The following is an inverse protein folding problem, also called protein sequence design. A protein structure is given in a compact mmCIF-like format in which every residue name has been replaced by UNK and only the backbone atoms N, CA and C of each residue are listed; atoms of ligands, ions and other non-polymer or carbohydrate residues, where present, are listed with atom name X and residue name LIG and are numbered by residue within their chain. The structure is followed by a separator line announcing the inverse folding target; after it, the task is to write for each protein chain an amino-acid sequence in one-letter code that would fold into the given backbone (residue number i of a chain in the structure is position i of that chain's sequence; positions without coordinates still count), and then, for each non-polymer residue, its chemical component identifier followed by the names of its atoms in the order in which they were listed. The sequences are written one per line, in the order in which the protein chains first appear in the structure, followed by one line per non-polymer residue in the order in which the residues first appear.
data_IF_831929501695
#
_entry.id   IF_831929501695
#
_cell.length_a   1.000
_cell.length_b   1.000
_cell.length_c   1.000
_cell.angle_alpha   90.00
_cell.angle_beta   90.00
_cell.angle_gamma   90.00
#
_symmetry.space_group_name_H-M   'P 1'
#
loop_
_entity.id
_entity.type
_entity.pdbx_description
1 polymer ?
#
# COMPACT_ATOMS: atom_id res chain seq x y z
N UNK A 1 -7.45 -16.88 16.09
CA UNK A 1 -7.77 -15.95 15.24
C UNK A 1 -8.29 -16.11 14.10
N UNK A 2 -9.42 -15.24 13.73
CA UNK A 2 -10.47 -15.80 12.73
C UNK A 2 -10.03 -15.16 11.34
N UNK A 3 -9.94 -16.00 10.37
CA UNK A 3 -9.54 -15.15 9.21
C UNK A 3 -10.80 -14.25 8.35
N UNK A 4 -9.42 -13.52 7.71
CA UNK A 4 -10.23 -12.04 7.40
C UNK A 4 -9.86 -12.30 5.75
N UNK A 5 -11.30 -12.32 5.07
CA UNK A 5 -11.46 -12.09 3.64
C UNK A 5 -10.76 -10.61 2.62
N UNK A 6 -10.19 -10.87 1.89
CA UNK A 6 -9.61 -9.64 1.07
C UNK A 6 -9.63 -10.30 -0.02
N UNK A 7 -10.78 -9.78 -0.89
CA UNK A 7 -10.58 -10.25 -2.60
C UNK A 7 -11.17 -11.15 -2.58
N UNK A 8 -9.91 -12.12 -2.87
CA UNK A 8 -10.47 -13.64 -3.50
C UNK A 8 -9.49 -14.64 -2.32
N UNK A 9 -8.41 -13.71 -1.51
CA UNK A 9 -7.62 -14.72 -0.18
C UNK A 9 -8.40 -14.16 0.82
N UNK A 10 -7.63 -14.83 2.04
CA UNK A 10 -7.78 -15.04 3.26
C UNK A 10 -6.28 -14.89 4.31
N UNK A 11 -6.80 -13.78 4.76
CA UNK A 11 -5.64 -13.57 5.82
C UNK A 11 -5.97 -14.10 7.02
N UNK A 12 -4.92 -14.84 7.47
CA UNK A 12 -5.07 -15.77 9.05
C UNK A 12 -4.19 -16.74 9.35
N UNK A 13 -4.12 -17.61 10.79
CA UNK A 13 -4.22 -18.57 10.57
C UNK A 13 -3.67 -20.08 9.70
N UNK A 14 -2.60 -20.83 9.24
CA UNK A 14 -2.73 -21.14 8.18
C UNK A 14 -2.91 -21.21 6.79
N UNK A 15 -2.64 -19.38 6.70
CA UNK A 15 -3.07 -19.10 5.59
C UNK A 15 -1.35 -18.67 5.13
N UNK A 16 -1.46 -18.40 3.54
CA UNK A 16 -0.01 -17.72 2.71
C UNK A 16 0.59 -16.34 3.97
N UNK A 17 1.77 -15.65 3.98
CA UNK A 17 2.31 -14.92 4.80
C UNK A 17 1.57 -13.87 3.65
N UNK A 18 1.15 -12.73 4.30
CA UNK A 18 0.64 -11.61 3.57
C UNK A 18 1.43 -10.16 3.93
N UNK A 19 1.78 -9.45 2.67
CA UNK A 19 2.94 -8.60 2.58
C UNK A 19 2.19 -7.00 2.32
N UNK A 20 1.93 -6.19 3.19
CA UNK A 20 1.41 -4.98 2.79
C UNK A 20 2.55 -3.74 2.58
N UNK A 21 2.93 -3.40 1.35
CA UNK A 21 4.29 -2.80 1.32
C UNK A 21 3.96 -1.34 0.29
N UNK A 22 4.53 -0.56 0.35
CA UNK A 22 4.58 0.76 -0.78
C UNK A 22 5.60 1.81 -0.07
N UNK A 23 5.00 2.82 -0.86
CA UNK A 23 5.48 3.93 -0.47
C UNK A 23 4.68 4.75 0.90
N UNK A 24 5.48 5.61 1.51
CA UNK A 24 4.97 6.04 3.33
C UNK A 24 3.52 6.87 2.63
N UNK A 25 3.85 7.70 1.50
CA UNK A 25 2.73 8.80 0.41
C UNK A 25 3.33 8.76 -0.72
N UNK A 26 1.58 9.29 -1.08
CA UNK A 26 1.46 9.10 -2.75
C UNK A 26 2.62 10.79 -2.84
N UNK A 27 3.29 10.46 -3.19
CA UNK A 27 4.53 11.37 -4.19
C UNK A 27 4.16 11.98 -5.46
N UNK A 28 3.28 11.49 -6.27
CA UNK A 28 2.97 11.34 -7.26
C UNK A 28 2.78 10.05 -8.21
N UNK A 29 1.63 10.20 -8.93
CA UNK A 29 1.32 9.24 -10.07
C UNK A 29 2.27 8.18 -10.44
N UNK A 30 3.25 8.32 -11.52
CA UNK A 30 4.23 8.26 -12.25
C UNK A 30 5.40 7.77 -11.07
N UNK A 31 5.49 8.56 -9.90
CA UNK A 31 6.14 7.40 -8.88
C UNK A 31 5.50 5.97 -8.18
N UNK A 32 4.12 6.73 -8.14
CA UNK A 32 3.75 5.46 -7.31
C UNK A 32 3.13 4.58 -8.28
N UNK A 33 3.04 4.51 -9.19
CA UNK A 33 2.57 3.31 -10.02
C UNK A 33 3.85 2.43 -10.58
N UNK A 34 5.25 3.12 -10.76
CA UNK A 34 6.35 3.00 -10.53
C UNK A 34 6.90 1.92 -9.86
N UNK A 35 6.66 2.28 -7.85
CA UNK A 35 6.73 1.43 -7.08
C UNK A 35 5.76 0.36 -7.00
N UNK A 36 4.29 0.58 -7.59
CA UNK A 36 3.71 -0.51 -7.74
C UNK A 36 4.08 -1.99 -8.13
N UNK A 37 4.30 -1.38 -9.48
CA UNK A 37 4.90 -2.45 -10.78
C UNK A 37 6.58 -3.16 -10.14
N UNK A 38 6.81 -2.29 -9.59
CA UNK A 38 8.39 -3.12 -8.93
C UNK A 38 8.17 -4.29 -8.23
N UNK A 39 7.39 -3.45 -6.84
CA UNK A 39 7.12 -4.61 -5.72
C UNK A 39 5.80 -5.66 -6.12
N UNK A 40 5.11 -5.66 -7.26
CA UNK A 40 4.19 -6.66 -7.41
C UNK A 40 5.04 -7.69 -8.50
N UNK A 41 5.78 -7.01 -9.11
CA UNK A 41 7.21 -7.87 -10.08
C UNK A 41 8.17 -8.67 -9.35
N UNK A 42 8.21 -8.09 -8.02
CA UNK A 42 9.44 -9.08 -6.97
C UNK A 42 8.40 -10.10 -6.01
N UNK A 43 6.87 -9.54 -5.94
CA UNK A 43 6.21 -10.41 -5.08
C UNK A 43 6.21 -11.79 -6.10
N UNK A 44 6.08 -11.65 -6.96
CA UNK A 44 5.87 -12.35 -8.10
C UNK A 44 6.29 -13.90 -7.58
N UNK A 45 8.09 -13.56 -7.31
CA UNK A 45 8.84 -14.99 -6.95
C UNK A 45 8.46 -15.41 -5.34
N UNK A 46 7.23 -15.57 -4.55
CA UNK A 46 7.67 -15.61 -3.27
C UNK A 46 5.78 -15.94 -3.30
N UNK A 47 6.16 -17.31 -2.45
CA UNK A 47 3.98 -17.81 -2.30
C UNK A 47 3.64 -17.05 -1.53
N UNK A 48 3.52 -15.66 -1.29
CA UNK A 48 3.11 -14.55 -0.64
C UNK A 48 1.92 -13.89 -1.44
N UNK A 49 0.71 -13.39 -0.42
CA UNK A 49 -0.18 -12.30 -0.67
C UNK A 49 0.55 -11.25 -1.00
N UNK A 50 0.38 -9.88 -1.67
CA UNK A 50 0.55 -8.58 -1.64
C UNK A 50 -0.74 -7.60 -1.69
N UNK A 51 -0.83 -6.93 -0.70
CA UNK A 51 -1.04 -5.47 -1.11
C UNK A 51 -0.41 -3.85 -1.33
N UNK A 52 -0.77 -3.76 -2.42
CA UNK A 52 0.13 -2.38 -2.44
C UNK A 52 -0.27 -1.02 -1.55
N UNK A 53 0.48 -0.24 -0.48
CA UNK A 53 -0.37 0.56 0.24
C UNK A 53 0.22 1.50 0.22
N UNK A 54 -0.04 3.12 0.25
CA UNK A 54 0.05 4.36 0.38
C UNK A 54 -1.02 4.86 0.84
N UNK A 55 -0.37 6.57 1.45
CA UNK A 55 -1.15 7.60 2.40
C UNK A 55 -1.62 8.58 1.09
N UNK A 56 -2.69 8.78 0.89
CA UNK A 56 -3.05 9.66 0.29
C UNK A 56 -2.70 11.28 1.30
N UNK A 57 -2.56 11.27 2.66
CA UNK A 57 -2.60 12.27 3.53
C UNK A 57 -2.03 11.84 5.13
N UNK A 58 -1.12 12.38 5.25
CA UNK A 58 -0.34 12.58 6.84
C UNK A 58 -0.84 13.62 7.68
N UNK A 59 -1.64 13.13 8.17
CA UNK A 59 -1.89 14.12 9.04
C UNK A 59 -1.10 14.55 10.55
N UNK A 60 0.00 13.72 10.50
CA UNK A 60 0.52 14.10 11.68
C UNK A 60 1.88 14.55 11.76
N UNK A 61 2.03 15.42 10.49
CA UNK A 61 3.76 15.79 10.48
C UNK A 61 3.28 17.29 11.48
N UNK A 62 4.61 17.29 11.68
CA UNK A 62 5.23 18.36 12.75
C UNK A 62 5.23 19.72 12.70
N UNK A 63 5.39 19.87 11.47
CA UNK A 63 4.85 21.01 11.16
C UNK A 63 3.79 21.21 10.34
N UNK A 64 2.77 22.29 10.43
CA UNK A 64 1.52 22.15 9.37
C UNK A 64 1.78 22.68 8.04
N UNK A 65 3.34 23.14 7.46
CA UNK A 65 3.32 23.66 6.35
C UNK A 65 4.64 22.69 5.57
N UNK A 66 4.66 21.18 6.33
CA UNK A 66 4.87 19.78 5.68
C UNK A 66 3.63 19.51 3.89
N UNK A 67 4.72 19.00 3.16
CA UNK A 67 3.74 17.91 2.02
C UNK A 67 3.05 17.11 3.24
N UNK A 68 1.96 16.63 2.39
CA UNK A 68 1.18 15.72 2.99
C UNK A 68 0.53 14.68 2.06
N UNK A 69 0.83 14.95 0.87
CA UNK A 69 0.35 13.84 0.02
C UNK A 69 -0.32 14.77 -0.96
N UNK A 70 -1.36 14.19 -2.05
CA UNK A 70 -2.13 14.72 -2.58
C UNK A 70 -3.37 15.10 -2.40
N UNK A 71 -3.85 14.46 -1.01
CA UNK A 71 -4.76 14.92 -0.56
C UNK A 71 -6.35 13.65 -1.05
N UNK A 72 -7.27 13.87 -0.49
CA UNK A 72 -8.62 12.42 -0.74
C UNK A 72 -8.68 12.20 -2.56
N UNK A 73 -8.92 13.52 -2.63
CA UNK A 73 -9.85 13.44 -4.32
C UNK A 73 -8.53 12.85 -5.28
N UNK A 74 -7.90 13.64 -5.30
CA UNK A 74 -6.37 13.18 -6.20
C UNK A 74 -5.52 12.14 -5.90
N UNK A 75 -5.78 11.73 -4.79
CA UNK A 75 -5.00 10.27 -4.53
C UNK A 75 -6.08 9.23 -4.68
N UNK A 76 -7.10 9.23 -4.90
CA UNK A 76 -7.98 8.20 -5.47
C UNK A 76 -8.68 7.96 -6.61
N UNK A 77 -7.95 9.30 -7.57
CA UNK A 77 -7.97 8.59 -8.64
C UNK A 77 -7.35 7.47 -9.37
#
# INVERSE_FOLDING_TARGET
MQNVQVKDFFIGKGQPLTIISGPCVIEGESHTLYCAEVLVKMMQAFPVNFIFKASYDKANRSSVHSFRGPGLEEGLR
#
